data_IF_563004605191
#
_entry.id   IF_563004605191
#
_cell.length_a   1.000
_cell.length_b   1.000
_cell.length_c   1.000
_cell.angle_alpha   90.00
_cell.angle_beta   90.00
_cell.angle_gamma   90.00
#
_symmetry.space_group_name_H-M   'P 1'
#
loop_
_entity.id
_entity.type
_entity.pdbx_description
1 polymer ?
#
# COMPACT_ATOMS: atom_id res chain seq x y z
N UNK A 1 35.79 9.67 -3.84
CA UNK A 1 35.82 11.25 -3.42
C UNK A 1 35.52 11.83 -4.94
N UNK A 2 35.39 11.25 -6.60
CA UNK A 2 35.21 11.76 -7.62
C UNK A 2 33.92 11.44 -8.18
N UNK A 3 32.97 10.80 -7.02
CA UNK A 3 31.31 10.70 -7.60
C UNK A 3 30.86 11.50 -7.06
N UNK A 4 31.55 12.53 -6.03
CA UNK A 4 30.39 13.89 -5.33
C UNK A 4 30.86 15.15 -6.23
N UNK A 5 31.23 14.99 -7.18
CA UNK A 5 31.85 16.23 -7.79
C UNK A 5 30.97 15.93 -8.99
N UNK A 6 30.88 14.87 -9.70
CA UNK A 6 29.56 14.62 -11.03
C UNK A 6 28.03 15.67 -10.77
N UNK A 7 27.65 15.87 -9.69
CA UNK A 7 26.47 16.46 -9.08
C UNK A 7 26.66 18.03 -9.10
N UNK A 8 27.73 18.65 -8.67
CA UNK A 8 28.01 20.16 -8.81
C UNK A 8 28.58 20.59 -9.84
N UNK A 9 28.79 19.52 -11.17
CA UNK A 9 29.08 20.48 -12.52
C UNK A 9 28.47 19.74 -13.57
N UNK A 10 26.94 20.48 -13.65
CA UNK A 10 26.19 20.30 -15.11
C UNK A 10 26.65 21.66 -15.87
N UNK A 11 27.91 21.32 -16.81
CA UNK A 11 27.36 22.78 -17.86
C UNK A 11 26.58 22.22 -18.70
N UNK A 12 25.38 23.68 -19.23
CA UNK A 12 23.98 23.63 -20.12
C UNK A 12 24.67 22.92 -21.09
N UNK A 13 23.71 21.44 -21.54
CA UNK A 13 23.93 21.02 -22.32
C UNK A 13 23.70 19.49 -21.40
N UNK A 14 22.19 19.59 -20.94
CA UNK A 14 21.91 18.76 -19.71
C UNK A 14 21.38 17.15 -20.01
N UNK A 15 22.04 16.27 -19.89
CA UNK A 15 21.30 14.84 -20.24
C UNK A 15 20.65 14.89 -18.99
N UNK A 16 19.38 14.60 -19.03
CA UNK A 16 18.67 14.74 -17.84
C UNK A 16 18.62 13.46 -16.92
N UNK A 17 19.85 12.83 -16.55
CA UNK A 17 19.95 11.71 -15.59
C UNK A 17 18.82 11.58 -14.51
N UNK A 18 17.89 10.36 -14.76
CA UNK A 18 17.14 10.52 -13.92
C UNK A 18 17.77 9.91 -12.59
N UNK A 19 17.59 9.95 -11.24
CA UNK A 19 18.27 10.17 -10.18
C UNK A 19 17.79 8.35 -9.87
N UNK A 20 16.82 7.64 -10.50
CA UNK A 20 16.86 6.14 -10.05
C UNK A 20 18.16 5.58 -10.73
N UNK A 21 18.51 6.03 -11.64
CA UNK A 21 19.87 5.51 -12.80
C UNK A 21 20.76 5.32 -11.90
N UNK A 22 21.55 6.26 -10.78
CA UNK A 22 22.47 5.96 -9.94
C UNK A 22 22.50 5.21 -8.95
N UNK A 23 21.04 4.62 -8.86
CA UNK A 23 20.72 3.49 -7.72
C UNK A 23 20.76 2.09 -8.48
N UNK A 24 20.86 2.02 -9.80
CA UNK A 24 21.29 1.10 -10.30
C UNK A 24 22.72 0.46 -10.67
N UNK A 25 23.80 1.40 -10.08
CA UNK A 25 24.64 0.98 -10.38
C UNK A 25 25.22 0.89 -8.59
N UNK A 26 26.14 -0.68 -8.71
CA UNK A 26 26.43 -1.15 -7.02
C UNK A 26 27.37 -0.55 -6.95
N UNK A 27 28.17 -0.18 -7.17
CA UNK A 27 29.41 0.72 -6.93
C UNK A 27 28.69 2.02 -6.12
N UNK A 28 28.06 2.58 -6.62
CA UNK A 28 27.19 3.71 -6.06
C UNK A 28 26.37 3.60 -5.12
N UNK A 29 25.71 2.36 -5.19
CA UNK A 29 25.04 2.11 -3.58
C UNK A 29 25.44 1.66 -3.27
N UNK A 30 26.69 0.72 -3.13
CA UNK A 30 27.48 0.14 -1.65
C UNK A 30 28.11 1.68 -1.35
N UNK A 31 28.47 2.88 -1.83
CA UNK A 31 29.20 3.48 -1.37
C UNK A 31 28.26 4.46 -0.44
N UNK A 32 27.08 4.67 -1.81
CA UNK A 32 25.80 5.28 -0.74
C UNK A 32 25.71 5.00 0.43
N UNK A 33 25.46 3.84 0.80
CA UNK A 33 24.86 3.09 1.64
C UNK A 33 25.58 3.07 2.96
N UNK A 34 26.63 2.60 2.49
CA UNK A 34 28.13 2.75 3.36
C UNK A 34 28.03 4.11 4.33
N UNK A 35 28.50 5.23 3.82
CA UNK A 35 27.94 6.45 4.10
C UNK A 35 26.38 7.21 4.95
N UNK A 36 25.82 6.80 4.40
CA UNK A 36 24.35 7.02 4.66
C UNK A 36 23.61 6.82 5.11
N UNK A 37 23.35 5.20 4.97
CA UNK A 37 22.23 4.68 5.40
C UNK A 37 22.71 3.19 6.70
N UNK A 38 24.15 2.85 6.11
CA UNK A 38 24.28 1.93 7.62
C UNK A 38 24.40 2.65 8.61
N UNK A 39 25.06 3.92 8.84
CA UNK A 39 24.96 4.48 10.04
C UNK A 39 23.72 4.98 11.43
N UNK A 40 22.21 5.58 10.26
CA UNK A 40 20.94 4.86 10.50
C UNK A 40 20.78 3.88 10.98
N UNK A 41 21.05 2.82 10.35
CA UNK A 41 20.54 1.32 10.79
C UNK A 41 21.54 0.51 12.11
N UNK A 42 22.78 1.54 12.66
CA UNK A 42 23.46 1.80 14.06
C UNK A 42 24.60 0.57 13.74
N UNK A 43 24.64 0.17 12.35
CA UNK A 43 25.49 -0.53 11.39
C UNK A 43 27.37 0.17 10.73
N UNK A 44 27.47 1.19 11.63
CA UNK A 44 28.44 1.93 10.90
C UNK A 44 29.82 0.99 10.81
N UNK A 45 29.80 -0.03 11.92
CA UNK A 45 31.51 -0.95 11.90
C UNK A 45 31.33 -1.64 10.59
N UNK A 46 29.73 -1.99 9.96
CA UNK A 46 29.76 -2.96 8.89
C UNK A 46 30.46 -2.28 7.49
N UNK A 47 30.97 -2.97 6.15
CA UNK A 47 30.79 -2.19 5.37
C UNK A 47 30.55 -3.18 4.10
N UNK A 48 29.79 -3.23 3.00
CA UNK A 48 29.12 -3.73 2.24
C UNK A 48 30.16 -4.79 1.42
N UNK A 49 29.62 -5.99 1.37
CA UNK A 49 31.13 -6.93 0.38
C UNK A 49 29.81 -7.25 -0.80
N UNK A 50 28.78 -7.49 -0.86
CA UNK A 50 27.94 -7.17 -2.35
C UNK A 50 26.60 -6.89 -1.95
N UNK A 51 25.87 -6.33 -3.12
CA UNK A 51 24.64 -5.65 -3.40
C UNK A 51 24.09 -6.08 -4.48
N UNK A 52 23.00 -6.33 -4.41
CA UNK A 52 22.05 -6.85 -5.02
C UNK A 52 20.90 -6.03 -5.41
N UNK A 53 20.74 -5.67 -6.74
CA UNK A 53 19.72 -4.69 -6.93
C UNK A 53 18.15 -5.21 -7.89
N UNK A 54 17.48 -5.52 -7.09
CA UNK A 54 16.49 -6.10 -7.77
C UNK A 54 14.82 -4.69 -8.49
N UNK A 55 14.88 -4.95 -9.63
CA UNK A 55 13.50 -3.38 -9.82
C UNK A 55 11.97 -4.62 -9.49
N UNK A 56 11.33 -4.21 -8.53
CA UNK A 56 10.03 -4.50 -8.40
C UNK A 56 9.16 -4.05 -8.97
N UNK A 57 9.28 -2.72 -9.41
CA UNK A 57 8.13 -2.09 -10.14
C UNK A 57 9.01 -0.82 -11.46
N UNK A 58 8.39 -1.28 -12.73
CA UNK A 58 9.15 -0.94 -13.36
C UNK A 58 8.30 0.28 -14.31
N UNK A 59 7.44 0.74 -13.51
CA UNK A 59 6.45 1.73 -13.82
C UNK A 59 7.26 3.24 -13.72
N UNK A 60 7.47 4.32 -14.52
CA UNK A 60 8.28 5.06 -15.08
C UNK A 60 8.31 6.47 -14.17
N UNK A 61 6.81 6.43 -13.54
CA UNK A 61 6.42 7.54 -12.49
C UNK A 61 6.72 6.96 -11.08
N UNK A 62 6.65 6.22 -10.66
CA UNK A 62 6.70 5.19 -9.27
C UNK A 62 7.98 3.90 -9.39
N UNK A 63 8.56 4.28 -9.69
CA UNK A 63 9.78 2.80 -9.45
C UNK A 63 10.12 2.63 -8.15
N UNK A 64 10.53 1.05 -8.21
CA UNK A 64 10.48 0.88 -6.74
C UNK A 64 11.72 -0.57 -6.79
N UNK A 65 12.58 -0.32 -5.94
CA UNK A 65 13.89 -0.95 -6.27
C UNK A 65 13.37 -1.90 -4.97
N UNK A 66 14.26 -2.89 -4.63
CA UNK A 66 14.85 -3.86 -3.76
C UNK A 66 16.53 -3.67 -3.73
N UNK A 67 16.81 -3.96 -2.96
CA UNK A 67 18.58 -3.73 -2.28
C UNK A 67 18.67 -4.73 -1.12
N UNK A 68 19.33 -5.78 -1.50
CA UNK A 68 20.00 -6.75 -1.44
C UNK A 68 21.35 -6.51 -0.47
N UNK A 69 21.48 -6.34 0.49
CA UNK A 69 23.07 -6.07 0.99
C UNK A 69 23.62 -7.40 1.68
N UNK A 70 24.66 -7.77 1.66
CA UNK A 70 25.61 -8.81 2.32
C UNK A 70 26.47 -7.86 2.97
N UNK A 71 26.34 -7.62 4.79
CA UNK A 71 27.24 -6.95 5.41
C UNK A 71 28.59 -7.96 5.73
N UNK A 72 29.89 -7.15 6.25
CA UNK A 72 30.84 -7.71 6.75
C UNK A 72 31.89 -6.76 8.09
N UNK A 73 31.84 -7.14 9.25
CA UNK A 73 31.79 -6.45 10.13
C UNK A 73 33.78 -5.62 10.16
N UNK A 74 34.00 -4.42 9.48
CA UNK A 74 35.42 -4.33 9.71
C UNK A 74 36.40 -4.56 10.61
N UNK A 75 36.00 -4.71 11.57
CA UNK A 75 36.72 -5.20 12.95
C UNK A 75 37.03 -6.98 13.25
N UNK A 76 36.19 -7.54 12.02
CA UNK A 76 36.74 -9.16 12.24
C UNK A 76 37.74 -9.63 10.44
N UNK A 77 38.94 -9.75 11.18
CA UNK A 77 40.19 -9.94 10.29
C UNK A 77 40.15 -11.62 10.05
N UNK A 78 39.60 -12.43 11.39
CA UNK A 78 39.84 -14.18 11.20
C UNK A 78 38.80 -13.97 10.07
N UNK A 79 39.71 -15.03 9.11
CA UNK A 79 39.27 -15.80 7.77
C UNK A 79 38.44 -16.91 8.13
N UNK A 80 37.74 -17.08 9.31
CA UNK A 80 37.31 -18.65 9.66
C UNK A 80 35.84 -18.58 10.71
N UNK A 81 35.24 -17.08 11.09
CA UNK A 81 34.11 -16.83 11.02
C UNK A 81 34.05 -15.74 10.55
N UNK A 82 33.17 -15.53 9.41
CA UNK A 82 32.68 -14.57 8.58
C UNK A 82 30.94 -14.40 9.29
N UNK A 83 30.50 -13.94 10.28
CA UNK A 83 29.13 -13.66 10.20
C UNK A 83 28.54 -12.58 9.47
N UNK A 84 28.01 -13.50 7.87
CA UNK A 84 27.87 -12.59 6.97
C UNK A 84 26.01 -12.08 8.02
N UNK A 85 25.74 -10.78 8.05
CA UNK A 85 24.41 -10.28 8.44
C UNK A 85 24.25 -9.98 7.11
N UNK A 86 22.66 -10.07 6.30
CA UNK A 86 22.37 -9.36 5.74
C UNK A 86 21.01 -8.21 5.56
N UNK A 87 20.98 -7.78 4.70
CA UNK A 87 19.83 -6.56 5.02
C UNK A 87 19.02 -6.33 4.01
N UNK A 88 17.56 -6.45 3.78
CA UNK A 88 16.55 -6.39 2.59
C UNK A 88 16.05 -4.82 2.77
N UNK A 89 16.28 -3.78 1.80
CA UNK A 89 15.86 -2.58 2.06
C UNK A 89 15.22 -2.10 0.51
N UNK A 90 14.32 -1.05 0.57
CA UNK A 90 13.17 -1.06 -0.75
C UNK A 90 13.42 0.57 -1.04
N UNK A 91 13.47 0.83 -1.77
CA UNK A 91 13.57 2.32 -2.48
C UNK A 91 12.29 2.53 -2.86
N UNK A 92 12.04 3.83 -2.55
CA UNK A 92 10.96 4.42 -3.57
C UNK A 92 11.05 5.84 -3.77
N UNK A 93 10.88 6.07 -5.35
CA UNK A 93 10.42 7.54 -6.11
C UNK A 93 9.86 8.15 -6.46
N UNK A 94 9.75 9.40 -6.02
CA UNK A 94 8.45 10.53 -6.40
C UNK A 94 9.27 11.99 -6.90
N UNK A 95 8.67 12.72 -7.69
CA UNK A 95 9.29 14.20 -7.89
C UNK A 95 7.98 14.60 -7.54
N UNK A 96 7.14 14.45 -6.39
CA UNK A 96 6.31 15.04 -5.84
C UNK A 96 6.05 15.02 -3.74
N UNK A 97 5.62 16.06 -3.42
CA UNK A 97 5.69 16.54 -1.73
C UNK A 97 4.98 14.77 -1.04
N UNK A 98 4.76 14.08 -2.07
CA UNK A 98 4.17 12.84 -1.45
C UNK A 98 4.85 12.13 -0.64
N UNK A 99 6.03 11.99 -1.01
CA UNK A 99 7.07 10.48 -0.77
C UNK A 99 7.37 11.06 0.71
N UNK A 100 7.69 12.93 0.92
CA UNK A 100 8.69 13.09 2.10
C UNK A 100 7.27 13.40 3.32
N UNK A 101 6.25 13.38 2.86
CA UNK A 101 5.06 13.34 3.60
C UNK A 101 4.20 11.74 3.82
N UNK A 102 4.59 10.82 3.30
CA UNK A 102 4.91 9.45 3.57
C UNK A 102 5.54 9.25 4.06
N UNK A 103 6.90 9.56 3.99
CA UNK A 103 7.98 9.45 5.03
C UNK A 103 7.44 9.69 6.65
N UNK A 104 7.53 10.80 6.50
CA UNK A 104 6.61 11.42 7.76
C UNK A 104 5.90 10.99 8.83
N UNK A 105 4.89 10.73 8.00
CA UNK A 105 3.65 9.65 8.54
C UNK A 105 4.16 8.33 9.06
N UNK A 106 4.65 7.26 7.56
CA UNK A 106 5.51 6.34 8.73
C UNK A 106 6.10 6.74 9.75
N UNK A 107 7.02 7.85 10.01
CA UNK A 107 8.53 7.83 11.29
C UNK A 107 7.00 7.80 12.33
N UNK A 108 5.87 8.83 12.23
CA UNK A 108 5.01 8.99 13.12
C UNK A 108 4.75 8.03 14.06
N UNK A 109 3.95 6.77 12.98
CA UNK A 109 3.57 5.64 13.20
C UNK A 109 4.78 4.50 13.79
N UNK A 110 5.58 4.29 13.28
CA UNK A 110 7.06 3.66 14.03
C UNK A 110 7.16 3.93 15.58
N UNK A 111 7.22 4.99 15.43
CA UNK A 111 7.25 5.75 17.04
C UNK A 111 6.24 5.62 17.94
N UNK A 112 4.72 5.51 17.51
CA UNK A 112 3.47 5.27 18.07
C UNK A 112 2.96 4.20 18.07
N UNK A 113 3.40 3.26 18.22
CA UNK A 113 3.33 1.31 17.92
C UNK A 113 3.42 0.24 17.01
N UNK A 114 4.22 0.92 16.28
CA UNK A 114 4.29 0.25 14.84
C UNK A 114 6.01 -0.15 15.06
N UNK A 115 6.54 -0.02 15.98
CA UNK A 115 8.20 -0.75 16.15
C UNK A 115 7.96 -1.87 16.21
N UNK A 116 9.10 -2.83 15.44
CA UNK A 116 9.44 -4.36 15.89
C UNK A 116 9.71 -4.30 17.18
N UNK A 117 8.98 -4.94 18.42
CA UNK A 117 9.26 -5.38 19.84
C UNK A 117 8.59 -6.77 19.14
N UNK A 118 8.98 -7.84 20.47
CA UNK A 118 9.15 -9.22 20.04
C UNK A 118 7.34 -10.29 20.04
N UNK A 119 6.96 -8.67 21.11
CA UNK A 119 5.55 -9.22 21.25
C UNK A 119 4.32 -8.46 20.21
N UNK A 120 5.16 -7.52 19.30
CA UNK A 120 3.52 -7.32 18.16
C UNK A 120 4.02 -7.78 17.25
N UNK A 121 3.02 -8.56 16.10
CA UNK A 121 2.78 -9.07 15.41
C UNK A 121 2.35 -8.28 14.61
N UNK A 122 1.92 -6.97 14.65
CA UNK A 122 1.32 -5.58 13.52
C UNK A 122 2.42 -4.99 13.31
N UNK A 123 2.92 -5.09 12.20
CA UNK A 123 4.04 -4.05 11.59
C UNK A 123 3.88 -3.44 10.35
N UNK A 124 4.89 -2.50 10.19
CA UNK A 124 4.66 -1.77 9.17
C UNK A 124 6.09 -1.96 8.41
N UNK A 125 6.34 -1.40 7.53
CA UNK A 125 8.22 -1.10 7.05
C UNK A 125 8.95 -0.37 7.67
N UNK A 126 9.86 -0.63 8.41
CA UNK A 126 10.48 0.48 9.34
C UNK A 126 10.83 1.50 8.02
N UNK A 127 10.48 2.90 8.33
CA UNK A 127 11.51 4.15 8.15
C UNK A 127 12.68 4.05 7.86
N UNK A 128 13.39 4.19 7.43
CA UNK A 128 14.61 4.67 7.51
C UNK A 128 15.28 5.71 6.99
N UNK A 129 15.48 6.25 5.71
CA UNK A 129 15.63 7.58 5.13
C UNK A 129 14.85 7.77 4.02
N UNK A 130 14.67 9.28 4.33
CA UNK A 130 14.42 10.07 3.08
C UNK A 130 15.18 10.78 2.47
N UNK A 131 15.64 10.78 1.02
CA UNK A 131 16.69 11.93 0.32
C UNK A 131 16.29 12.89 -0.24
N UNK A 132 16.33 14.28 -0.07
CA UNK A 132 15.24 15.08 -1.13
C UNK A 132 16.16 14.55 -2.24
N UNK A 133 17.51 15.01 -2.32
CA UNK A 133 18.15 15.23 -3.81
C UNK A 133 18.04 14.32 -4.09
N UNK A 134 17.70 13.19 -4.15
CA UNK A 134 17.43 12.12 -5.28
C UNK A 134 15.98 11.43 -4.85
N UNK A 135 14.80 12.39 -4.53
CA UNK A 135 13.46 11.82 -3.81
C UNK A 135 13.49 10.74 -3.75
N UNK A 136 14.16 10.18 -3.15
CA UNK A 136 13.98 8.76 -2.53
C UNK A 136 13.57 8.51 -0.99
N UNK A 137 13.02 7.84 -0.91
CA UNK A 137 12.42 7.34 0.30
C UNK A 137 12.80 5.27 1.05
N UNK A 138 14.02 5.42 1.60
CA UNK A 138 14.22 3.97 1.98
C UNK A 138 13.37 3.32 2.90
N UNK A 139 13.06 2.55 2.92
CA UNK A 139 12.18 1.80 4.36
C UNK A 139 12.79 0.14 4.42
N UNK A 140 12.56 -0.86 5.20
CA UNK A 140 13.16 -2.29 5.25
C UNK A 140 12.18 -2.77 4.21
N UNK A 141 12.40 -3.81 3.60
CA UNK A 141 11.84 -4.61 3.05
C UNK A 141 10.74 -5.13 4.16
N UNK A 142 9.61 -5.56 3.66
CA UNK A 142 8.30 -6.42 4.33
C UNK A 142 9.03 -7.73 4.18
N UNK A 143 8.82 -8.67 5.33
CA UNK A 143 9.31 -10.49 4.94
C UNK A 143 8.21 -11.05 4.64
N UNK A 144 8.09 -12.37 4.18
CA UNK A 144 6.61 -13.25 3.91
C UNK A 144 6.44 -12.87 2.82
N UNK A 145 5.50 -13.54 3.15
CA UNK A 145 4.18 -13.88 1.83
C UNK A 145 3.26 -12.97 1.32
N UNK A 146 3.36 -12.29 0.25
CA UNK A 146 1.89 -10.91 0.06
C UNK A 146 0.37 -12.26 0.21
N UNK A 147 -0.11 -11.11 1.18
CA UNK A 147 -1.28 -11.91 1.22
C UNK A 147 -2.28 -12.23 -0.17
N UNK A 148 -1.95 -11.26 -1.17
CA UNK A 148 -2.95 -11.30 -2.75
C UNK A 148 -2.16 -12.19 -2.73
N UNK A 149 -0.88 -12.53 -2.98
CA UNK A 149 -0.39 -14.02 -3.86
C UNK A 149 -0.79 -15.57 -3.03
N UNK A 150 -0.70 -15.44 -1.72
CA UNK A 150 -1.48 -16.30 -1.22
C UNK A 150 -3.14 -16.91 -1.68
N UNK A 151 -3.64 -15.86 -1.90
CA UNK A 151 -5.35 -15.67 -2.19
C UNK A 151 -5.03 -16.51 -3.69
N UNK A 152 -4.44 -16.66 -4.52
CA UNK A 152 -3.88 -17.34 -5.50
C UNK A 152 -3.86 -18.25 -5.79
N UNK A 153 -2.87 -19.01 -4.80
CA UNK A 153 -2.46 -19.80 -4.77
C UNK A 153 -2.90 -20.92 -3.73
N UNK A 154 -3.82 -20.69 -2.80
CA UNK A 154 -5.25 -21.63 -2.92
C UNK A 154 -5.27 -21.58 -1.36
N UNK A 155 -4.73 -21.70 -0.15
CA UNK A 155 -4.77 -22.70 0.68
C UNK A 155 -5.81 -21.99 1.79
N UNK A 156 -7.21 -22.03 1.60
CA UNK A 156 -8.39 -21.38 2.17
C UNK A 156 -8.40 -21.39 3.69
N UNK A 157 -7.94 -22.95 4.44
CA UNK A 157 -7.32 -22.71 5.79
C UNK A 157 -6.93 -21.66 6.73
N UNK A 158 -5.46 -21.51 6.22
CA UNK A 158 -4.45 -20.75 6.49
C UNK A 158 -4.90 -18.76 5.68
N UNK A 159 -5.49 -19.02 5.00
CA UNK A 159 -6.12 -17.48 4.51
C UNK A 159 -6.73 -16.84 5.43
N UNK A 160 -8.17 -17.44 6.04
CA UNK A 160 -9.01 -17.32 6.94
C UNK A 160 -8.31 -16.40 8.11
N UNK A 161 -7.35 -17.26 8.69
CA UNK A 161 -6.47 -16.23 9.96
C UNK A 161 -6.40 -14.98 9.48
N UNK A 162 -5.32 -15.27 8.67
CA UNK A 162 -4.82 -13.71 8.00
C UNK A 162 -5.37 -12.66 7.88
N UNK A 163 -6.74 -12.87 7.13
CA UNK A 163 -7.83 -12.16 7.24
C UNK A 163 -8.07 -11.55 8.21
N UNK A 164 -8.28 -12.21 8.85
CA UNK A 164 -9.15 -11.78 10.72
C UNK A 164 -8.52 -11.01 11.38
N UNK A 165 -6.62 -11.66 11.10
CA UNK A 165 -5.38 -10.79 11.73
C UNK A 165 -5.27 -9.24 11.09
N UNK A 166 -5.56 -9.26 9.69
CA UNK A 166 -5.81 -7.70 9.14
C UNK A 166 -6.89 -6.60 9.56
N UNK A 167 -7.49 -7.36 10.00
CA UNK A 167 -8.89 -6.54 10.96
C UNK A 167 -8.19 -5.79 12.39
N UNK A 168 -7.05 -6.86 12.88
CA UNK A 168 -6.21 -6.13 14.19
C UNK A 168 -5.99 -5.31 13.71
N UNK A 169 -4.73 -5.65 12.52
CA UNK A 169 -4.23 -4.41 12.18
C UNK A 169 -4.58 -2.96 11.94
N UNK A 170 -6.00 -3.56 11.26
CA UNK A 170 -6.59 -1.78 10.80
C UNK A 170 -7.19 -0.73 12.53
N UNK A 171 -7.49 -1.93 12.72
CA UNK A 171 -8.17 -1.42 14.27
C UNK A 171 -6.91 -0.98 15.00
N UNK A 172 -6.05 -1.11 15.06
CA UNK A 172 -4.65 -0.72 15.56
C UNK A 172 -3.91 1.29 15.00
N UNK A 173 -4.01 0.85 13.38
CA UNK A 173 -3.81 2.04 12.96
C UNK A 173 -5.24 2.86 12.91
N UNK A 174 -6.69 2.86 12.91
CA UNK A 174 -7.70 3.31 13.34
C UNK A 174 -7.80 4.13 14.53
N UNK A 175 -7.05 3.70 15.28
CA UNK A 175 -6.90 4.24 17.30
C UNK A 175 -5.71 4.93 17.54
N UNK A 176 -4.63 5.08 15.93
CA UNK A 176 -3.70 6.03 16.47
C UNK A 176 -4.11 7.34 15.83
N UNK A 177 -3.48 8.11 17.37
CA UNK A 177 -3.70 9.62 16.87
C UNK A 177 -2.40 10.06 16.24
N UNK A 178 -2.65 10.79 15.19
CA UNK A 178 -1.44 10.87 14.15
C UNK A 178 -1.08 12.56 13.63
N UNK A 179 -0.33 13.49 13.35
CA UNK A 179 -0.55 14.60 13.04
C UNK A 179 0.07 15.18 11.98
N UNK A 180 0.95 13.63 11.31
CA UNK A 180 1.42 13.62 10.08
C UNK A 180 0.19 13.50 8.62
N UNK A 181 -1.04 13.37 9.23
CA UNK A 181 -1.98 12.65 8.31
C UNK A 181 -2.64 13.89 7.48
N UNK A 182 -2.16 13.80 5.98
CA UNK A 182 -3.05 14.96 4.96
C UNK A 182 -4.43 14.58 5.63
N UNK A 183 -5.30 15.40 4.99
CA UNK A 183 -6.68 15.81 5.10
C UNK A 183 -6.97 14.78 3.83
N UNK A 184 -8.51 14.16 3.76
CA UNK A 184 -8.90 13.89 2.40
C UNK A 184 -9.33 15.09 2.03
N UNK A 185 -9.31 14.83 0.33
CA UNK A 185 -9.74 15.79 -0.60
C UNK A 185 -11.43 15.74 -1.26
N UNK A 186 -12.11 15.68 -0.88
CA UNK A 186 -14.19 16.05 -1.68
C UNK A 186 -13.60 15.85 -2.82
N UNK A 187 -13.16 17.08 -3.19
CA UNK A 187 -13.02 17.77 -4.25
C UNK A 187 -12.37 16.78 -5.09
N UNK A 188 -10.81 16.03 -4.75
CA UNK A 188 -10.25 15.02 -5.30
C UNK A 188 -10.68 14.18 -5.89
N UNK A 189 -11.62 13.71 -5.06
CA UNK A 189 -12.50 12.31 -4.87
C UNK A 189 -13.49 12.56 -5.91
N UNK A 190 -14.50 13.65 -5.49
CA UNK A 190 -15.72 13.94 -6.60
C UNK A 190 -14.84 14.37 -8.50
N UNK A 191 -13.79 14.34 -8.04
CA UNK A 191 -13.26 14.74 -9.63
C UNK A 191 -13.17 12.82 -10.06
N UNK A 192 -12.26 12.42 -8.65
CA UNK A 192 -12.32 10.67 -9.60
C UNK A 192 -13.37 10.00 -9.77
N UNK A 193 -14.52 10.03 -9.09
CA UNK A 193 -15.67 9.48 -9.07
C UNK A 193 -16.58 9.75 -10.52
N UNK A 194 -16.54 11.02 -10.68
CA UNK A 194 -17.07 11.49 -11.84
C UNK A 194 -15.92 10.91 -13.35
N UNK A 195 -14.78 11.08 -13.50
CA UNK A 195 -13.60 10.46 -14.58
C UNK A 195 -14.22 9.09 -14.37
N UNK A 196 -14.52 8.34 -13.37
CA UNK A 196 -14.52 6.36 -13.44
C UNK A 196 -15.99 6.23 -13.51
N UNK A 197 -17.37 7.34 -13.60
CA UNK A 197 -18.64 7.26 -13.87
C UNK A 197 -18.79 7.43 -15.84
N UNK A 198 -17.87 8.31 -15.85
CA UNK A 198 -18.07 8.71 -17.51
C UNK A 198 -17.35 7.72 -18.34
N UNK A 199 -16.23 6.92 -17.54
CA UNK A 199 -15.43 5.94 -18.67
C UNK A 199 -16.32 4.58 -18.59
N UNK A 200 -17.05 4.46 -16.94
CA UNK A 200 -18.02 3.22 -17.47
C UNK A 200 -19.33 3.54 -18.28
N UNK A 201 -19.82 4.50 -18.02
CA UNK A 201 -20.96 5.23 -19.28
C UNK A 201 -20.75 4.72 -20.52
N UNK A 202 -20.01 5.16 -21.06
CA UNK A 202 -18.57 5.20 -22.57
C UNK A 202 -18.70 3.60 -22.63
N UNK A 203 -18.34 2.77 -21.86
CA UNK A 203 -17.95 1.14 -22.22
C UNK A 203 -19.60 0.07 -21.58
N UNK A 204 -20.36 0.90 -21.05
CA UNK A 204 -21.42 0.07 -20.72
C UNK A 204 -23.08 1.30 -20.75
N UNK A 205 -22.86 1.25 -22.35
CA UNK A 205 -24.27 2.29 -22.71
C UNK A 205 -25.79 1.96 -22.10
N UNK A 206 -25.96 0.81 -21.84
CA UNK A 206 -26.96 0.19 -21.13
C UNK A 206 -27.17 0.06 -20.03
N UNK A 207 -26.10 0.25 -19.37
CA UNK A 207 -26.37 0.53 -17.72
C UNK A 207 -25.96 1.99 -17.71
N UNK A 208 -25.81 3.05 -18.43
CA UNK A 208 -25.12 4.20 -18.30
C UNK A 208 -26.00 4.94 -17.26
N UNK A 209 -27.32 5.40 -17.35
CA UNK A 209 -27.91 6.10 -16.51
C UNK A 209 -27.68 5.40 -15.09
N UNK A 210 -27.96 4.17 -14.75
CA UNK A 210 -27.73 3.30 -13.44
C UNK A 210 -26.55 3.56 -12.97
N UNK A 211 -25.45 3.62 -13.48
CA UNK A 211 -23.91 3.72 -13.50
C UNK A 211 -23.88 5.27 -12.84
N UNK A 212 -24.60 6.14 -13.77
CA UNK A 212 -24.25 7.45 -12.85
C UNK A 212 -25.12 8.50 -11.87
N UNK A 213 -26.34 7.30 -11.95
CA UNK A 213 -27.21 7.42 -10.12
C UNK A 213 -26.24 6.87 -9.10
N UNK A 214 -24.86 5.77 -9.14
CA UNK A 214 -24.73 4.80 -8.38
C UNK A 214 -23.80 6.05 -7.95
N UNK A 215 -23.00 6.42 -8.82
CA UNK A 215 -21.74 7.57 -8.48
C UNK A 215 -22.60 8.96 -7.92
N UNK A 216 -23.35 9.03 -8.25
CA UNK A 216 -23.93 10.23 -7.44
C UNK A 216 -24.41 10.15 -5.94
N UNK A 217 -25.03 8.70 -6.36
CA UNK A 217 -25.69 8.29 -4.43
C UNK A 217 -24.70 7.83 -3.71
N UNK A 218 -23.27 7.65 -4.26
CA UNK A 218 -21.87 7.62 -3.20
C UNK A 218 -21.21 9.04 -3.19
N UNK A 219 -21.15 9.59 -3.68
CA UNK A 219 -20.81 11.02 -3.70
C UNK A 219 -21.71 11.31 -2.64
N UNK A 220 -22.88 12.11 -2.71
CA UNK A 220 -23.60 12.67 -1.94
C UNK A 220 -23.54 11.77 -0.31
N UNK A 221 -23.65 10.65 -0.19
CA UNK A 221 -23.55 10.19 1.33
C UNK A 221 -22.22 10.61 1.45
N UNK A 222 -20.83 10.75 0.62
CA UNK A 222 -19.33 10.87 1.27
C UNK A 222 -19.38 12.60 1.37
N UNK A 223 -19.92 13.35 0.98
CA UNK A 223 -20.66 14.56 1.58
C UNK A 223 -21.54 14.70 2.66
N UNK A 224 -21.93 14.23 2.84
CA UNK A 224 -23.29 14.39 3.79
C UNK A 224 -22.65 13.73 5.35
N UNK A 225 -20.70 12.90 5.31
CA UNK A 225 -20.34 12.16 6.26
C UNK A 225 -19.60 13.98 7.38
N UNK A 226 -20.04 13.51 8.74
CA UNK A 226 -19.54 14.50 9.65
C UNK A 226 -17.80 14.07 10.07
N UNK A 227 -17.25 15.04 9.82
CA UNK A 227 -15.63 15.00 9.78
C UNK A 227 -15.17 14.71 11.49
N UNK A 228 -15.71 14.69 12.26
CA UNK A 228 -15.80 13.73 13.89
C UNK A 228 -15.42 12.57 13.97
N UNK A 229 -15.59 11.38 12.88
CA UNK A 229 -15.70 10.38 13.02
C UNK A 229 -14.10 10.09 12.04
N UNK A 230 -13.96 10.66 11.45
CA UNK A 230 -12.24 10.37 10.55
C UNK A 230 -11.34 10.52 11.76
N UNK A 231 -10.37 9.05 11.11
CA UNK A 231 -9.19 9.20 11.58
C UNK A 231 -8.22 9.04 10.78
N UNK A 232 -7.01 8.40 10.77
CA UNK A 232 -6.54 8.04 10.14
C UNK A 232 -6.61 6.55 9.18
N UNK A 233 -6.54 6.94 7.41
CA UNK A 233 -6.83 5.93 6.80
C UNK A 233 -5.87 5.45 5.78
N UNK A 234 -5.50 3.91 5.72
CA UNK A 234 -4.37 3.55 4.68
C UNK A 234 -4.50 4.23 3.38
N UNK A 235 -5.95 4.16 3.30
CA UNK A 235 -6.56 4.65 1.68
C UNK A 235 -6.43 3.81 0.78
N UNK A 236 -5.30 2.73 0.64
CA UNK A 236 -4.91 1.54 -0.25
C UNK A 236 -4.68 -0.01 0.85
N UNK A 237 -5.63 -0.04 1.48
CA UNK A 237 -6.05 -1.35 2.23
C UNK A 237 -5.90 -2.36 1.65
N UNK A 238 -5.33 -3.41 0.99
CA UNK A 238 -6.03 -5.00 0.19
C UNK A 238 -4.76 -5.78 0.64
N UNK A 239 -4.98 -6.79 -0.14
CA UNK A 239 -4.36 -7.84 0.24
C UNK A 239 -2.85 -8.15 -0.63
N UNK A 240 -2.69 -7.03 -1.52
CA UNK A 240 -1.45 -6.97 -1.92
C UNK A 240 -0.08 -5.85 -1.16
N UNK A 241 -0.75 -5.68 -0.55
CA UNK A 241 -0.25 -4.38 0.69
C UNK A 241 0.22 -5.48 2.14
N UNK A 242 -0.10 -6.52 2.11
CA UNK A 242 -0.17 -7.22 3.65
C UNK A 242 0.44 -8.19 2.94
N UNK A 243 1.65 -8.33 3.62
CA UNK A 243 3.06 -9.27 4.22
C UNK A 243 2.37 -9.87 4.98
N UNK A 244 2.82 -11.41 4.95
CA UNK A 244 2.83 -12.56 6.16
C UNK A 244 3.77 -13.47 6.60
N UNK A 245 4.22 -13.15 7.43
CA UNK A 245 5.66 -14.01 7.90
C UNK A 245 5.37 -14.67 9.02
N UNK A 246 5.17 -16.38 9.52
CA UNK A 246 4.21 -16.87 10.66
C UNK A 246 3.29 -16.11 10.85
N UNK A 247 3.15 -15.82 12.50
CA UNK A 247 2.28 -14.96 12.96
C UNK A 247 2.67 -13.09 12.42
N UNK A 248 3.68 -12.92 11.73
CA UNK A 248 3.50 -11.55 11.70
C UNK A 248 2.88 -10.72 10.48
N UNK A 249 2.05 -9.54 10.28
CA UNK A 249 1.39 -8.68 9.93
C UNK A 249 2.40 -7.79 9.25
N UNK A 250 2.97 -7.40 8.47
CA UNK A 250 3.73 -6.12 7.89
C UNK A 250 2.28 -5.56 6.64
N UNK A 251 2.44 -4.54 6.95
CA UNK A 251 1.61 -3.72 6.48
C UNK A 251 2.18 -2.69 5.30
N UNK A 252 2.24 -2.14 3.98
CA UNK A 252 3.13 -1.65 2.97
C UNK A 252 2.06 -0.34 2.36
N UNK A 253 2.98 0.51 1.93
CA UNK A 253 2.30 1.03 0.92
C UNK A 253 1.30 2.46 1.26
N UNK A 254 1.68 3.01 2.12
CA UNK A 254 1.06 4.04 2.98
C UNK A 254 0.77 5.68 2.05
N UNK A 255 1.31 5.87 0.58
CA UNK A 255 0.68 6.39 -0.82
C UNK A 255 -0.35 7.27 -0.40
N UNK A 256 -1.83 6.44 0.18
CA UNK A 256 -2.83 7.09 -0.30
C UNK A 256 -3.39 7.29 1.23
N UNK A 257 -2.34 6.69 2.59
CA UNK A 257 -3.06 7.49 3.19
C UNK A 257 -4.01 8.90 3.80
N UNK A 258 -4.79 9.19 4.33
CA UNK A 258 -5.04 10.29 4.98
C UNK A 258 -6.13 10.14 6.13
N UNK A 259 -6.95 11.59 6.78
CA UNK A 259 -7.61 11.29 7.59
C UNK A 259 -8.89 11.61 6.59
N UNK A 260 -9.49 10.39 6.87
CA UNK A 260 -10.78 10.03 6.38
C UNK A 260 -11.68 9.51 7.32
N UNK A 261 -12.80 8.65 6.47
CA UNK A 261 -13.95 7.17 7.04
C UNK A 261 -12.96 6.49 7.41
N UNK A 262 -12.62 5.57 8.55
CA UNK A 262 -12.12 4.55 8.74
C UNK A 262 -12.92 3.10 8.00
N UNK A 263 -14.11 3.70 7.76
CA UNK A 263 -15.31 2.36 7.34
C UNK A 263 -14.70 2.41 5.80
N UNK A 264 -13.60 3.34 5.28
CA UNK A 264 -13.18 2.97 3.70
C UNK A 264 -12.28 2.19 3.24
N UNK A 265 -11.38 1.80 4.40
CA UNK A 265 -10.23 0.93 4.47
C UNK A 265 -11.11 -1.08 4.85
N UNK A 266 -12.13 -0.80 5.85
CA UNK A 266 -13.08 -1.71 5.80
C UNK A 266 -13.48 -2.20 4.57
N UNK A 267 -14.09 -1.56 4.25
CA UNK A 267 -15.01 -2.00 2.96
C UNK A 267 -14.08 -1.70 1.91
N UNK A 268 -13.47 -1.44 1.38
CA UNK A 268 -12.32 -1.82 -0.03
C UNK A 268 -11.67 -2.47 0.54
N UNK A 269 -11.67 -3.53 1.46
CA UNK A 269 -10.57 -4.62 2.02
C UNK A 269 -12.18 -5.93 1.34
N UNK A 270 -12.69 -5.52 2.09
CA UNK A 270 -13.90 -6.75 1.71
C UNK A 270 -14.46 -7.04 0.49
N UNK A 271 -14.51 -5.85 -0.57
CA UNK A 271 -14.97 -5.55 -1.81
C UNK A 271 -13.51 -6.44 -2.68
N UNK A 272 -12.07 -6.36 -2.36
CA UNK A 272 -11.47 -6.81 -2.55
C UNK A 272 -11.09 -8.27 -2.13
N UNK A 273 -11.43 -8.73 -1.28
CA UNK A 273 -12.21 -10.07 -0.77
C UNK A 273 -12.93 -10.72 -1.91
N UNK A 274 -13.78 -10.02 -1.82
CA UNK A 274 -15.14 -10.73 -3.19
C UNK A 274 -14.74 -10.63 -4.58
N UNK A 275 -13.77 -9.38 -4.56
CA UNK A 275 -13.50 -9.30 -6.05
C UNK A 275 -12.16 -10.84 -6.33
N UNK A 276 -11.67 -11.04 -5.64
CA UNK A 276 -10.50 -12.13 -5.65
C UNK A 276 -11.49 -13.37 -5.82
N UNK A 277 -12.47 -14.00 -4.35
CA UNK A 277 -12.86 -14.51 -4.71
C UNK A 277 -13.85 -15.24 -5.87
N UNK A 278 -14.62 -14.10 -6.70
CA UNK A 278 -14.97 -14.59 -7.59
C UNK A 278 -13.77 -14.89 -8.98
N UNK A 279 -12.64 -13.99 -9.02
CA UNK A 279 -11.56 -13.61 -10.14
C UNK A 279 -10.96 -15.44 -9.99
N UNK A 280 -10.65 -15.31 -8.95
CA UNK A 280 -9.98 -17.27 -8.62
C UNK A 280 -10.94 -18.29 -8.40
N UNK A 281 -12.00 -18.05 -7.93
CA UNK A 281 -13.17 -19.52 -7.41
C UNK A 281 -12.77 -19.69 -6.28
N UNK A 282 -12.37 -19.17 -5.10
CA UNK A 282 -11.63 -19.36 -3.89
C UNK A 282 -12.67 -20.07 -3.02
N UNK A 283 -12.53 -21.23 -2.58
CA UNK A 283 -13.87 -21.80 -1.45
C UNK A 283 -13.69 -20.68 -0.14
N UNK A 284 -14.24 -19.97 -0.32
CA UNK A 284 -13.88 -18.94 0.90
C UNK A 284 -15.61 -18.58 0.81
N UNK A 285 -15.77 -18.66 2.36
CA UNK A 285 -17.26 -18.08 2.70
C UNK A 285 -17.10 -16.93 2.77
N UNK A 286 -17.43 -15.69 2.13
CA UNK A 286 -16.93 -14.24 2.32
C UNK A 286 -18.03 -13.60 3.02
N UNK A 287 -19.09 -14.17 3.34
CA UNK A 287 -19.92 -13.45 4.33
C UNK A 287 -19.51 -13.68 5.61
N UNK A 288 -19.49 -15.33 6.11
CA UNK A 288 -19.14 -15.64 7.28
C UNK A 288 -17.40 -14.75 7.38
N UNK A 289 -16.91 -14.74 6.54
CA UNK A 289 -15.35 -14.00 6.51
C UNK A 289 -15.39 -12.21 7.15
N UNK A 290 -16.36 -11.90 6.20
CA UNK A 290 -16.51 -10.30 6.30
C UNK A 290 -17.19 -10.14 7.69
N UNK A 291 -18.25 -10.83 8.66
CA UNK A 291 -18.83 -10.58 9.76
C UNK A 291 -17.55 -11.38 10.94
N UNK A 292 -16.82 -12.15 10.65
CA UNK A 292 -15.95 -12.37 11.58
C UNK A 292 -14.57 -11.11 11.53
N UNK A 293 -14.08 -10.76 10.17
CA UNK A 293 -13.62 -9.36 10.28
C UNK A 293 -13.97 -8.27 10.76
N UNK A 294 -15.15 -8.18 11.22
CA UNK A 294 -15.80 -6.72 11.22
C UNK A 294 -15.98 -7.22 12.97
N UNK A 295 -16.30 -8.15 13.47
CA UNK A 295 -16.05 -8.75 14.61
C UNK A 295 -14.72 -8.11 15.86
N UNK A 296 -13.91 -8.67 14.97
CA UNK A 296 -12.46 -8.67 15.50
C UNK A 296 -12.24 -7.30 14.99
N UNK A 297 -12.49 -6.00 14.33
CA UNK A 297 -11.93 -4.93 14.40
C UNK A 297 -13.02 -4.45 15.25
N UNK A 298 -13.94 -4.84 15.48
CA UNK A 298 -14.57 -3.92 16.64
C UNK A 298 -14.53 -4.23 18.20
N UNK A 299 -13.71 -5.60 18.47
CA UNK A 299 -13.43 -5.67 19.56
C UNK A 299 -12.52 -4.76 20.28
N UNK A 300 -12.02 -4.00 19.47
CA UNK A 300 -10.41 -3.00 20.18
C UNK A 300 -11.23 -1.51 19.13
N UNK A 301 -12.56 -0.94 18.23
CA UNK A 301 -12.63 0.32 18.55
C UNK A 301 -14.05 0.49 18.18
N UNK A 302 -14.19 1.26 18.05
CA UNK A 302 -16.40 2.06 17.82
C UNK A 302 -16.46 1.15 16.59
N UNK A 303 -18.16 0.34 16.86
CA UNK A 303 -19.06 -0.19 16.32
C UNK A 303 -19.35 0.96 15.17
N UNK A 304 -19.30 2.59 15.26
CA UNK A 304 -19.96 3.74 14.56
C UNK A 304 -19.40 3.49 12.99
N UNK A 305 -17.92 3.26 12.26
CA UNK A 305 -17.32 2.89 11.12
C UNK A 305 -17.84 1.58 10.32
N UNK A 306 -19.05 0.62 11.04
CA UNK A 306 -19.65 -0.50 10.33
C UNK A 306 -21.00 0.07 9.69
N UNK A 307 -21.52 0.74 9.82
CA UNK A 307 -22.71 1.75 9.73
C UNK A 307 -22.19 2.25 8.09
N UNK A 308 -20.97 2.21 7.43
CA UNK A 308 -20.66 3.04 6.04
C UNK A 308 -19.38 1.75 5.50
N UNK A 309 -19.59 0.80 5.96
CA UNK A 309 -18.81 -0.32 5.54
C UNK A 309 -19.63 -0.52 3.96
N UNK A 310 -20.79 -0.75 4.01
CA UNK A 310 -21.91 -0.99 2.68
C UNK A 310 -21.31 0.16 1.18
N UNK A 311 -21.12 1.76 1.99
CA UNK A 311 -21.31 2.58 0.65
C UNK A 311 -19.63 1.98 0.23
N UNK A 312 -18.77 1.87 1.13
CA UNK A 312 -17.42 1.84 0.72
C UNK A 312 -16.80 0.29 0.03
N UNK A 313 -17.83 -0.92 0.20
CA UNK A 313 -17.87 -1.73 -0.55
C UNK A 313 -18.73 -1.26 -1.73
N UNK A 314 -19.49 -0.53 -1.79
CA UNK A 314 -20.64 0.08 -3.33
C UNK A 314 -19.32 0.42 -4.36
N UNK A 315 -18.84 1.72 -3.89
CA UNK A 315 -17.64 2.37 -4.05
C UNK A 315 -16.63 1.55 -5.17
N UNK A 316 -16.08 0.14 -4.15
CA UNK A 316 -14.99 -0.46 -4.23
C UNK A 316 -14.87 -1.13 -5.46
N UNK A 317 -16.37 -1.78 -5.75
CA UNK A 317 -17.13 -2.08 -6.94
C UNK A 317 -16.89 -1.72 -8.44
N UNK A 318 -17.47 -0.21 -7.96
CA UNK A 318 -17.29 0.57 -9.50
C UNK A 318 -16.31 1.13 -9.68
N UNK A 319 -14.90 1.13 -8.53
CA UNK A 319 -14.02 1.46 -9.17
C UNK A 319 -13.08 -0.30 -9.47
N UNK A 320 -13.40 -1.36 -8.97
CA UNK A 320 -13.06 -2.62 -9.73
C UNK A 320 -13.50 -3.26 -11.43
N UNK A 321 -14.48 -2.48 -11.60
CA UNK A 321 -14.71 -2.39 -12.88
C UNK A 321 -14.41 -1.57 -13.84
N UNK A 322 -14.36 -0.23 -13.09
CA UNK A 322 -13.25 0.63 -13.60
C UNK A 322 -12.20 0.21 -14.01
N UNK A 323 -11.10 -0.03 -13.54
CA UNK A 323 -9.89 -0.35 -13.57
C UNK A 323 -9.53 -2.16 -14.46
N UNK A 324 -10.64 -2.45 -14.56
CA UNK A 324 -10.51 -4.10 -15.43
C UNK A 324 -10.09 -3.58 -16.61
N UNK A 325 -10.73 -2.57 -17.25
CA UNK A 325 -10.86 -2.03 -18.59
C UNK A 325 -9.89 -0.83 -18.77
N UNK A 326 -9.12 0.03 -17.65
CA UNK A 326 -8.93 1.20 -17.88
C UNK A 326 -7.60 0.40 -18.03
N UNK A 327 -6.54 -0.41 -17.67
CA UNK A 327 -5.58 -0.59 -18.01
C UNK A 327 -4.74 -1.04 -19.57
N UNK A 328 -5.76 -1.33 -20.25
CA UNK A 328 -5.17 -1.90 -21.21
C UNK A 328 -4.96 -3.36 -21.50
N UNK A 329 -4.54 -4.03 -20.08
CA UNK A 329 -4.19 -5.28 -20.04
C UNK A 329 -5.04 -6.10 -19.88
N UNK A 330 -6.52 -6.09 -20.77
CA UNK A 330 -8.16 -6.84 -20.86
C UNK A 330 -8.12 -6.64 -22.16
N UNK A 331 -7.11 -7.75 -23.08
CA UNK A 331 -7.55 -7.82 -24.18
C UNK A 331 -8.92 -8.65 -24.65
N UNK A 332 -9.74 -8.30 -23.50
CA UNK A 332 -11.21 -8.25 -23.32
C UNK A 332 -12.12 -7.70 -23.45
N UNK A 333 -13.01 -7.69 -24.31
CA UNK A 333 -14.50 -6.71 -24.72
C UNK A 333 -15.35 -6.81 -23.41
N UNK A 334 -15.77 -4.88 -22.80
CA UNK A 334 -16.68 -4.91 -21.92
C UNK A 334 -17.79 -6.20 -22.11
N UNK A 335 -17.85 -6.87 -20.70
CA UNK A 335 -18.81 -8.05 -20.47
C UNK A 335 -19.66 -7.72 -20.17
N UNK A 336 -21.09 -7.47 -20.36
CA UNK A 336 -21.87 -7.09 -19.99
C UNK A 336 -22.71 -7.45 -18.69
N UNK A 337 -22.63 -9.07 -18.45
CA UNK A 337 -23.17 -10.11 -17.46
C UNK A 337 -22.04 -9.47 -16.34
N UNK A 338 -20.28 -8.94 -15.99
CA UNK A 338 -19.45 -8.86 -15.06
C UNK A 338 -20.67 -7.45 -14.84
N UNK A 339 -20.24 -6.38 -15.80
CA UNK A 339 -20.90 -4.99 -15.31
C UNK A 339 -22.18 -5.44 -14.47
N UNK A 340 -23.49 -6.12 -14.91
CA UNK A 340 -24.59 -6.06 -14.45
C UNK A 340 -24.57 -6.74 -12.98
N UNK A 341 -23.43 -7.91 -13.28
CA UNK A 341 -22.71 -8.42 -11.37
C UNK A 341 -22.34 -7.69 -10.66
N UNK A 342 -21.65 -6.57 -10.75
CA UNK A 342 -21.08 -5.65 -10.07
C UNK A 342 -21.89 -4.48 -9.68
N UNK A 343 -23.35 -3.88 -10.69
CA UNK A 343 -23.82 -3.36 -10.22
C UNK A 343 -24.62 -3.18 -9.45
N UNK A 344 -25.56 -5.04 -9.70
CA UNK A 344 -26.18 -5.05 -8.38
C UNK A 344 -25.52 -5.49 -7.30
N UNK A 345 -24.39 -6.14 -7.23
CA UNK A 345 -23.66 -6.10 -6.01
C UNK A 345 -23.26 -4.09 -5.21
N UNK A 346 -23.22 -3.81 -6.19
CA UNK A 346 -23.35 -1.99 -5.56
C UNK A 346 -24.83 -1.96 -4.93
N UNK A 347 -25.59 -1.82 -5.73
CA UNK A 347 -27.10 -1.76 -5.27
C UNK A 347 -27.41 -2.19 -3.99
N UNK A 348 -27.00 -3.57 -3.82
CA UNK A 348 -27.19 -4.51 -2.54
C UNK A 348 -26.48 -4.10 -1.42
N UNK A 349 -25.33 -3.46 -1.57
CA UNK A 349 -24.48 -2.59 -0.15
C UNK A 349 -25.61 -1.06 0.13
N UNK A 350 -26.19 -0.51 -1.23
CA UNK A 350 -26.20 0.40 -0.87
C UNK A 350 -27.52 0.81 -0.46
N UNK A 351 -28.51 -0.26 -0.72
CA UNK A 351 -29.32 -0.69 0.24
C UNK A 351 -29.87 -0.85 1.59
N UNK A 352 -28.75 -1.88 2.03
CA UNK A 352 -28.65 -1.88 3.25
C UNK A 352 -28.24 -1.36 4.27
N UNK A 353 -27.87 0.30 3.90
CA UNK A 353 -27.72 1.73 4.55
C UNK A 353 -28.76 2.40 4.52
#
# INVERSE_FOLDING_TARGET
>A
MEYIILAEKIPDGSININPVDYFLNEAFVSNFFEVHVLPRLNLSEFRILKCEINRLKSRRRKPAIEFRLWLNNKNNNDNHKQQQTSINLVGKWRNDELLKETFDLLQELWSKGFQSGDDDYLKISKPIAYFPDYNLMLASKANGIELGKMLMEGDASVLENYIIQAASWLAKLHNIDVRSGRAFSLETEEAKLRHWSEHLCFLYPDFAEKISNLFSLILDKERSLDSKCFGLIHGDYNPNNIFVDGNDITVIDFEQSCIFDPAFDLGYFIAKLISAKRKYNLPLDVDDLEKRFLDKYTAKISIEPLKRVGLYKARSFLQHLHFRYWTGRSHHKPDQLDCQYWINKTEECLQLQ
#
